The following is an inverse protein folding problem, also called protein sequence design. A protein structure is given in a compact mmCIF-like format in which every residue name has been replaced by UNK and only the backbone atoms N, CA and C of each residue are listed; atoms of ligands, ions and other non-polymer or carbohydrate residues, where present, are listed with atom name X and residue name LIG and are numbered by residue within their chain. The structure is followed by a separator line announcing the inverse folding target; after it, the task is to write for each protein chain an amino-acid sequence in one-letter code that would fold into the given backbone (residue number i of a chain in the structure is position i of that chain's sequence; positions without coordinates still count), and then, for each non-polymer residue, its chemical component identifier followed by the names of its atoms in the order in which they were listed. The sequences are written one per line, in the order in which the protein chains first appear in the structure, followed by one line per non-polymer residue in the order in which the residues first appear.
data_IF_988257975791
#
_entry.id   IF_988257975791
#
_cell.length_a   1.000
_cell.length_b   1.000
_cell.length_c   1.000
_cell.angle_alpha   90.00
_cell.angle_beta   90.00
_cell.angle_gamma   90.00
#
_symmetry.space_group_name_H-M   'P 1'
#
loop_
_entity.id
_entity.type
_entity.pdbx_description
1 polymer ?
#
# COMPACT_ATOMS: atom_id res chain seq x y z
N UNK A 1 55.78 -0.13 35.80
CA UNK A 1 55.02 -1.06 35.28
C UNK A 1 53.64 -0.52 35.46
N UNK A 2 52.77 0.08 34.34
CA UNK A 2 51.56 -0.05 34.12
C UNK A 2 50.67 0.75 34.43
N UNK A 3 50.66 2.14 34.37
CA UNK A 3 49.31 2.92 34.85
C UNK A 3 48.35 2.71 33.85
N UNK A 4 46.89 3.08 33.55
CA UNK A 4 46.00 3.23 32.73
C UNK A 4 45.15 1.99 32.07
N UNK A 5 44.41 1.45 32.75
CA UNK A 5 43.47 0.72 31.91
C UNK A 5 41.60 1.24 32.17
N UNK A 6 41.62 2.21 31.39
CA UNK A 6 39.91 2.07 30.47
C UNK A 6 38.88 2.42 31.24
N UNK A 7 38.46 3.44 31.01
CA UNK A 7 37.28 4.03 31.94
C UNK A 7 36.56 4.66 30.30
N UNK A 8 36.18 3.76 29.82
CA UNK A 8 35.41 4.11 28.07
C UNK A 8 34.33 2.89 28.01
N UNK A 9 33.37 2.54 29.10
CA UNK A 9 31.95 1.85 28.84
C UNK A 9 30.84 2.50 29.51
N UNK A 10 30.97 4.32 29.87
CA UNK A 10 30.45 4.93 30.53
C UNK A 10 29.16 5.86 29.33
N UNK A 11 30.15 6.19 28.36
CA UNK A 11 29.83 7.14 27.37
C UNK A 11 28.66 6.31 26.39
N UNK A 12 28.55 5.50 25.95
CA UNK A 12 28.19 5.05 24.65
C UNK A 12 26.38 5.20 25.26
N UNK A 13 26.22 4.62 26.85
CA UNK A 13 24.42 4.22 27.32
C UNK A 13 23.96 5.72 26.92
N UNK A 14 24.37 6.31 27.66
CA UNK A 14 23.53 8.35 27.27
C UNK A 14 23.33 8.75 26.16
N UNK A 15 23.90 8.06 24.82
CA UNK A 15 23.29 8.51 23.37
C UNK A 15 22.28 7.72 23.25
N UNK A 16 22.11 6.40 23.63
CA UNK A 16 20.30 5.45 23.33
C UNK A 16 19.06 6.22 24.02
N UNK A 17 19.18 6.80 25.71
CA UNK A 17 18.46 7.27 25.86
C UNK A 17 17.93 8.57 25.33
N UNK A 18 19.15 9.39 24.73
CA UNK A 18 18.80 10.53 23.67
C UNK A 18 17.91 10.22 22.73
N UNK A 19 17.91 9.47 22.44
CA UNK A 19 17.22 9.07 21.09
C UNK A 19 15.93 8.48 20.98
N UNK A 20 15.89 8.12 22.27
CA UNK A 20 14.53 7.04 22.55
C UNK A 20 13.67 8.61 23.24
N UNK A 21 14.01 9.74 24.35
CA UNK A 21 13.21 10.55 24.44
C UNK A 21 13.07 11.58 23.33
N UNK A 22 14.17 11.91 21.93
CA UNK A 22 13.64 12.47 21.04
C UNK A 22 12.60 11.97 19.92
N UNK A 23 12.73 10.37 20.15
CA UNK A 23 10.97 10.10 19.69
C UNK A 23 9.77 9.65 19.87
N UNK A 24 9.55 9.99 21.05
CA UNK A 24 8.40 10.74 21.87
C UNK A 24 7.68 11.64 21.62
N UNK A 25 8.49 12.64 21.18
CA UNK A 25 8.35 14.07 21.01
C UNK A 25 7.72 14.41 19.44
N UNK A 26 7.80 13.12 18.77
CA UNK A 26 7.60 13.22 17.24
C UNK A 26 5.92 12.81 17.07
N UNK A 27 5.46 12.02 18.28
CA UNK A 27 4.06 11.08 17.76
C UNK A 27 3.39 12.31 19.04
N UNK A 28 3.20 13.48 19.13
CA UNK A 28 2.63 14.50 19.10
C UNK A 28 1.83 14.63 18.08
N UNK A 29 1.60 14.15 17.32
CA UNK A 29 0.30 14.90 16.04
C UNK A 29 -0.54 15.46 16.54
N UNK A 30 -0.14 16.38 15.69
CA UNK A 30 -1.30 17.45 15.60
C UNK A 30 -2.88 16.61 14.77
N UNK A 31 -3.46 16.15 15.39
CA UNK A 31 -4.94 15.94 14.90
C UNK A 31 -5.24 16.94 13.97
N UNK A 32 -4.55 17.03 12.64
CA UNK A 32 -5.26 17.77 11.92
C UNK A 32 -6.99 17.93 11.42
N UNK A 33 -7.61 18.73 11.51
CA UNK A 33 -8.65 19.26 11.10
C UNK A 33 -8.99 18.84 10.04
N UNK A 34 -7.77 18.47 8.89
CA UNK A 34 -8.28 17.74 7.37
C UNK A 34 -9.16 16.75 7.84
N UNK A 35 -8.60 15.39 8.72
CA UNK A 35 -9.35 14.03 8.69
C UNK A 35 -10.82 14.32 8.90
N UNK A 36 -11.27 15.27 9.08
CA UNK A 36 -12.98 15.86 9.09
C UNK A 36 -13.54 15.62 7.58
N UNK A 37 -12.30 16.21 6.87
CA UNK A 37 -13.32 16.48 5.44
C UNK A 37 -13.04 15.33 4.56
N UNK A 38 -12.07 13.55 4.99
CA UNK A 38 -12.12 12.92 3.88
C UNK A 38 -13.36 12.27 3.96
N UNK A 39 -13.92 12.12 5.34
CA UNK A 39 -15.19 11.22 5.40
C UNK A 39 -16.52 11.65 4.72
N UNK A 40 -16.42 12.76 4.02
CA UNK A 40 -17.05 12.81 2.59
C UNK A 40 -16.72 12.27 1.63
N UNK A 41 -15.72 12.18 1.47
CA UNK A 41 -15.42 11.63 -0.19
C UNK A 41 -15.46 10.25 -0.26
N UNK A 42 -15.66 9.52 0.60
CA UNK A 42 -15.91 7.70 0.68
C UNK A 42 -17.36 7.29 0.01
N UNK A 43 -18.03 8.33 0.07
CA UNK A 43 -19.91 8.21 -0.24
C UNK A 43 -19.88 7.65 -2.13
N UNK A 44 -19.03 8.23 -2.89
CA UNK A 44 -19.13 8.42 -4.06
C UNK A 44 -17.56 7.62 -4.43
N UNK A 45 -17.14 6.75 -4.01
CA UNK A 45 -15.99 6.07 -4.36
C UNK A 45 -16.81 4.52 -4.95
N UNK A 46 -16.13 3.92 -6.10
CA UNK A 46 -16.22 2.28 -7.07
C UNK A 46 -15.25 1.64 -5.89
N UNK A 47 -16.45 0.31 -5.89
CA UNK A 47 -15.62 -0.39 -4.93
C UNK A 47 -14.25 -0.87 -5.05
N UNK A 48 -13.60 -0.99 -6.71
CA UNK A 48 -12.04 -0.90 -6.76
C UNK A 48 -11.49 0.64 -6.22
N UNK A 49 -11.62 1.80 -6.19
CA UNK A 49 -11.36 2.64 -5.58
C UNK A 49 -11.17 2.85 -4.41
N UNK A 50 -12.43 1.98 -3.24
CA UNK A 50 -12.02 2.02 -2.16
C UNK A 50 -10.69 0.88 -1.95
N UNK A 51 -10.98 -0.29 -2.51
CA UNK A 51 -9.96 -1.28 -2.54
C UNK A 51 -8.73 -0.44 -2.64
N UNK A 52 -8.21 0.18 -3.16
CA UNK A 52 -7.02 0.50 -3.67
C UNK A 52 -6.96 1.91 -2.65
N UNK A 53 -7.47 2.40 -1.96
CA UNK A 53 -7.80 3.82 -1.26
C UNK A 53 -6.96 3.40 0.07
N UNK A 54 -7.21 1.65 0.19
CA UNK A 54 -5.98 1.08 1.58
C UNK A 54 -4.24 1.91 1.30
N UNK A 55 -3.99 1.61 0.12
CA UNK A 55 -2.24 2.27 -0.08
C UNK A 55 -2.42 3.96 -0.17
N UNK A 56 -3.43 4.37 -0.16
CA UNK A 56 -3.37 5.99 -0.42
C UNK A 56 -3.70 6.21 1.60
N UNK A 57 -2.45 6.54 1.42
CA UNK A 57 -2.32 7.00 3.52
C UNK A 57 -2.61 8.49 3.93
N UNK A 58 -2.13 9.12 2.72
CA UNK A 58 -2.39 10.91 3.32
C UNK A 58 -4.09 11.03 2.75
N UNK A 59 -4.25 10.30 1.76
CA UNK A 59 -5.81 10.33 1.52
C UNK A 59 -6.03 11.84 0.51
N UNK A 60 -4.72 11.93 -0.23
CA UNK A 60 -5.26 12.64 -1.78
C UNK A 60 -5.23 12.69 -2.97
N UNK A 61 -5.96 11.15 -2.59
CA UNK A 61 -6.15 10.26 -4.21
C UNK A 61 -5.07 10.05 -5.10
N UNK A 62 -3.84 10.25 -4.76
CA UNK A 62 -2.74 10.08 -5.27
C UNK A 62 -1.51 8.80 -4.17
N UNK A 63 -1.39 7.74 -4.97
CA UNK A 63 -0.45 6.78 -3.85
C UNK A 63 0.99 6.75 -4.92
N UNK A 64 1.71 7.20 -3.80
CA UNK A 64 3.33 6.99 -4.10
C UNK A 64 3.44 5.25 -4.44
N UNK A 65 5.06 4.87 -4.66
CA UNK A 65 6.04 3.71 -4.37
C UNK A 65 6.02 3.23 -3.04
N UNK A 66 6.40 4.89 -2.22
CA UNK A 66 6.25 4.36 -0.75
C UNK A 66 5.50 4.00 -0.11
N UNK A 67 4.18 4.70 -0.52
CA UNK A 67 3.04 4.28 0.42
C UNK A 67 2.89 2.67 -0.29
N UNK A 68 2.86 2.49 -1.42
CA UNK A 68 2.37 1.04 -2.00
C UNK A 68 3.34 0.03 -1.01
N UNK A 69 4.82 0.61 -0.45
CA UNK A 69 5.45 -0.67 -0.28
C UNK A 69 5.16 -0.19 1.06
N UNK A 70 4.44 0.16 1.73
CA UNK A 70 3.95 0.73 3.43
C UNK A 70 2.88 0.17 3.62
N UNK A 71 1.91 -0.14 2.71
CA UNK A 71 0.43 -0.52 2.34
C UNK A 71 1.01 -2.46 2.49
N UNK A 72 2.07 -2.74 1.31
CA UNK A 72 2.75 -4.53 1.89
C UNK A 72 3.26 -4.71 3.06
N UNK A 73 4.27 -3.74 3.80
CA UNK A 73 4.25 -4.12 4.64
C UNK A 73 3.12 -4.26 5.83
N UNK A 74 2.44 -3.11 6.04
CA UNK A 74 0.75 -3.00 7.01
C UNK A 74 0.16 -4.17 6.65
N UNK A 75 0.13 -5.17 5.64
CA UNK A 75 -0.73 -6.71 5.54
C UNK A 75 -0.03 -7.53 5.79
N UNK A 76 1.28 -7.06 6.31
CA UNK A 76 2.49 -8.01 6.81
C UNK A 76 3.52 -9.33 5.33
N UNK A 77 3.38 -8.05 4.63
CA UNK A 77 4.64 -8.21 3.74
C UNK A 77 5.81 -8.40 4.02
N UNK A 78 6.54 -9.00 3.77
CA UNK A 78 8.49 -8.96 4.12
C UNK A 78 8.65 -7.83 3.42
N UNK A 79 9.91 -6.95 3.87
CA UNK A 79 10.95 -5.68 2.94
C UNK A 79 11.11 -5.95 1.81
N UNK A 80 11.70 -6.82 1.15
CA UNK A 80 11.96 -7.24 0.13
C UNK A 80 10.89 -7.50 -1.18
N UNK A 81 10.02 -8.30 -0.46
CA UNK A 81 8.42 -8.64 -1.35
C UNK A 81 7.42 -7.29 -1.64
N UNK A 82 7.55 -6.48 -0.63
CA UNK A 82 6.96 -5.38 -0.73
C UNK A 82 7.31 -4.38 -1.56
N UNK A 83 8.90 -4.40 -1.58
CA UNK A 83 10.10 -3.60 -2.54
C UNK A 83 9.51 -4.18 -3.88
N UNK A 84 9.80 -5.45 -3.93
CA UNK A 84 9.61 -5.73 -5.47
C UNK A 84 7.86 -5.29 -5.97
N UNK A 85 7.04 -5.21 -5.16
CA UNK A 85 5.51 -5.40 -5.57
C UNK A 85 5.55 -3.84 -5.19
N UNK A 86 5.94 -2.89 -4.87
CA UNK A 86 5.58 -1.57 -5.02
C UNK A 86 6.31 -1.00 -6.32
N UNK A 87 7.21 -1.81 -7.31
CA UNK A 87 8.34 -1.04 -7.89
C UNK A 87 7.18 -1.94 -9.35
N UNK A 88 7.17 -2.85 -9.32
CA UNK A 88 5.92 -4.03 -10.96
C UNK A 88 4.67 -3.25 -10.44
N UNK A 89 4.05 -2.55 -9.48
CA UNK A 89 2.34 -2.01 -9.26
C UNK A 89 2.87 -0.91 -9.89
N UNK A 90 3.90 0.13 -9.64
CA UNK A 90 3.59 1.37 -10.32
C UNK A 90 4.34 1.39 -11.70
N UNK A 91 5.18 -0.10 -12.03
CA UNK A 91 5.63 0.18 -13.53
C UNK A 91 4.21 -0.41 -13.97
N UNK A 92 3.61 -1.51 -13.45
CA UNK A 92 2.14 -1.74 -14.38
C UNK A 92 0.90 -0.39 -14.91
N UNK A 93 0.57 0.12 -13.32
CA UNK A 93 -0.41 1.08 -13.24
C UNK A 93 0.20 2.13 -13.61
N UNK A 94 0.69 2.92 -13.10
CA UNK A 94 1.15 4.14 -13.74
C UNK A 94 0.60 4.98 -14.72
N UNK A 95 1.42 4.08 -15.95
CA UNK A 95 0.91 4.64 -17.31
C UNK A 95 -0.33 4.86 -17.69
N UNK A 96 -1.29 3.64 -16.94
CA UNK A 96 -2.77 4.45 -17.25
C UNK A 96 -3.69 4.97 -16.39
N UNK A 97 -3.17 5.04 -14.90
CA UNK A 97 -3.51 5.85 -14.35
C UNK A 97 -3.47 7.46 -13.72
N UNK A 98 -2.55 8.12 -15.13
CA UNK A 98 -2.15 9.39 -14.88
C UNK A 98 -3.66 10.41 -15.54
N UNK A 99 -3.62 11.00 -15.24
CA UNK A 99 -4.77 12.33 -15.92
C UNK A 99 -4.69 12.85 -16.98
N UNK A 100 -5.54 12.91 -18.25
CA UNK A 100 -5.05 13.04 -19.63
C UNK A 100 -4.01 14.10 -20.21
N UNK A 101 -3.14 14.04 -21.09
CA UNK A 101 -2.22 15.27 -21.07
C UNK A 101 -1.14 14.81 -20.02
N UNK A 102 -1.02 14.09 -18.85
CA UNK A 102 0.01 13.95 -17.94
C UNK A 102 1.54 13.79 -19.20
N UNK A 103 2.54 14.12 -19.18
CA UNK A 103 3.67 13.56 -20.13
C UNK A 103 4.40 12.75 -19.03
N UNK A 104 5.24 11.78 -19.35
CA UNK A 104 6.39 11.11 -18.67
C UNK A 104 6.84 11.88 -17.61
N UNK A 105 7.69 11.36 -16.70
CA UNK A 105 7.71 9.41 -16.35
C UNK A 105 6.22 9.42 -15.70
N UNK A 106 5.92 8.76 -15.67
CA UNK A 106 4.93 8.01 -14.72
C UNK A 106 5.15 7.13 -13.16
N UNK A 107 5.02 8.05 -12.50
CA UNK A 107 5.59 7.27 -10.98
C UNK A 107 4.19 7.16 -9.91
N UNK A 108 3.30 7.91 -10.56
CA UNK A 108 2.18 7.85 -9.12
C UNK A 108 1.09 6.53 -9.70
N UNK A 109 0.36 6.15 -9.00
CA UNK A 109 -1.10 5.93 -9.67
C UNK A 109 -2.76 6.83 -8.45
N UNK A 110 -3.01 7.12 -9.64
CA UNK A 110 -3.93 8.29 -9.18
C UNK A 110 -5.63 7.44 -9.16
N UNK A 111 -6.29 7.42 -7.87
CA UNK A 111 -7.59 6.16 -7.60
C UNK A 111 -8.08 6.71 -8.19
N UNK A 112 -8.64 7.78 -8.60
CA UNK A 112 -9.19 8.39 -9.67
C UNK A 112 -9.50 7.84 -10.61
N UNK A 113 -8.98 7.13 -11.38
CA UNK A 113 -8.47 6.66 -13.06
C UNK A 113 -8.19 5.09 -12.72
N UNK A 114 -8.13 4.33 -11.49
CA UNK A 114 -7.84 3.16 -11.35
C UNK A 114 -8.80 2.29 -12.38
N UNK A 115 -9.55 2.27 -12.77
CA UNK A 115 -10.83 1.60 -13.66
C UNK A 115 -10.37 1.67 -15.23
N UNK A 116 -8.93 2.53 -15.08
CA UNK A 116 -8.48 2.70 -16.71
C UNK A 116 -7.30 1.60 -16.93
N UNK A 117 -6.66 1.17 -15.38
CA UNK A 117 -5.83 0.21 -15.34
C UNK A 117 -6.50 -1.45 -15.58
N UNK A 118 -7.77 -1.49 -15.47
CA UNK A 118 -8.35 -2.95 -15.71
C UNK A 118 -8.07 -3.20 -17.03
N UNK A 119 -7.50 -4.54 -16.92
CA UNK A 119 -7.19 -5.54 -18.80
C UNK A 119 -7.64 -6.77 -18.98
N UNK A 120 -8.15 -6.51 -20.24
CA UNK A 120 -8.68 -8.02 -20.49
C UNK A 120 -8.21 -9.17 -19.82
N UNK A 121 -7.52 -9.59 -19.46
CA UNK A 121 -6.75 -10.48 -18.32
C UNK A 121 -7.25 -10.35 -16.89
N UNK A 122 -7.87 -9.81 -16.65
CA UNK A 122 -8.58 -9.71 -15.00
C UNK A 122 -10.10 -10.56 -15.05
N UNK A 123 -10.03 -10.67 -13.86
CA UNK A 123 -11.15 -12.08 -13.61
C UNK A 123 -12.43 -11.23 -14.48
N UNK A 124 -12.77 -10.36 -13.97
CA UNK A 124 -13.99 -9.24 -14.12
C UNK A 124 -14.37 -9.31 -12.65
N UNK A 125 -13.83 -9.67 -11.94
CA UNK A 125 -14.22 -9.54 -10.21
C UNK A 125 -14.67 -8.20 -9.95
N UNK A 126 -14.14 -6.88 -10.60
CA UNK A 126 -14.66 -5.54 -11.07
C UNK A 126 -14.78 -5.66 -12.52
N UNK A 127 -15.88 -4.24 -12.65
CA UNK A 127 -16.07 -4.37 -14.26
C UNK A 127 -15.42 -3.47 -14.44
N UNK A 128 -15.82 -2.75 -15.60
CA UNK A 128 -14.90 -1.51 -17.02
C UNK A 128 -14.89 -0.05 -16.21
N UNK A 129 -15.89 -0.44 -15.32
CA UNK A 129 -15.85 0.63 -14.24
C UNK A 129 -15.35 0.85 -13.10
N UNK A 130 -14.77 -0.25 -12.40
CA UNK A 130 -14.21 -0.42 -11.36
C UNK A 130 -15.47 -0.95 -10.00
N UNK A 131 -16.59 -1.23 -10.78
CA UNK A 131 -17.56 -1.61 -9.53
C UNK A 131 -17.51 -3.27 -9.56
N UNK A 132 -18.11 -3.69 -8.14
CA UNK A 132 -17.68 -4.79 -7.77
C UNK A 132 -18.75 -6.00 -8.25
N UNK A 133 -18.30 -7.52 -8.93
CA UNK A 133 -19.27 -8.22 -10.03
C UNK A 133 -19.26 -9.52 -8.58
N UNK A 134 -19.76 -9.81 -7.73
CA UNK A 134 -20.08 -11.30 -7.26
C UNK A 134 -20.07 -11.90 -7.53
N UNK A 135 -20.81 -12.50 -8.49
CA UNK A 135 -20.88 -13.46 -9.89
C UNK A 135 -19.62 -13.84 -10.12
N UNK A 136 -18.42 -12.74 -10.91
CA UNK A 136 -17.36 -13.22 -11.22
C UNK A 136 -16.21 -13.12 -9.99
N UNK A 137 -16.66 -12.65 -9.02
CA UNK A 137 -15.94 -12.85 -8.36
C UNK A 137 -16.02 -14.82 -7.51
N UNK A 138 -17.51 -14.79 -6.83
CA UNK A 138 -17.74 -16.38 -6.68
C UNK A 138 -17.50 -17.51 -7.80
N UNK A 139 -17.04 -16.98 -9.19
CA UNK A 139 -15.71 -17.88 -10.12
C UNK A 139 -15.49 -18.75 -10.05
N UNK A 140 -14.60 -17.70 -9.22
CA UNK A 140 -13.08 -18.05 -9.20
C UNK A 140 -13.08 -19.09 -8.11
N UNK A 141 -13.67 -18.98 -6.82
CA UNK A 141 -13.59 -20.03 -6.03
C UNK A 141 -14.07 -21.15 -6.59
N UNK A 142 -15.04 -21.59 -7.65
CA UNK A 142 -15.80 -22.67 -7.73
C UNK A 142 -14.89 -23.24 -9.16
N UNK A 143 -13.81 -22.05 -9.83
CA UNK A 143 -13.12 -22.84 -10.74
C UNK A 143 -11.98 -23.40 -10.48
N UNK A 144 -11.26 -22.22 -9.30
CA UNK A 144 -9.37 -22.83 -8.81
C UNK A 144 -9.57 -23.32 -7.50
N UNK A 145 -11.02 -23.20 -6.24
CA UNK A 145 -10.60 -23.85 -4.96
C UNK A 145 -10.85 -25.49 -4.90
N UNK A 146 -9.53 -26.05 -4.94
CA UNK A 146 -9.99 -27.47 -5.22
C UNK A 146 -9.64 -28.09 -3.47
N UNK A 147 -8.67 -27.10 -2.83
CA UNK A 147 -8.09 -27.97 -1.53
C UNK A 147 -9.29 -27.44 -0.63
N UNK A 148 -9.57 -26.24 -0.71
CA UNK A 148 -10.98 -25.51 0.14
C UNK A 148 -11.92 -24.80 -0.16
N UNK A 149 -12.97 -24.77 -0.43
CA UNK A 149 -14.03 -24.20 -1.19
C UNK A 149 -13.96 -22.48 -1.04
N UNK A 150 -13.62 -22.50 0.25
CA UNK A 150 -13.80 -20.44 0.60
C UNK A 150 -12.47 -20.15 0.46
N UNK A 151 -11.13 -20.74 0.26
CA UNK A 151 -9.92 -20.47 -0.13
C UNK A 151 -9.28 -20.80 -1.11
N UNK A 152 -8.10 -20.16 -1.45
CA UNK A 152 -7.25 -20.67 -2.47
C UNK A 152 -5.61 -20.21 -2.03
N UNK A 153 -5.07 -21.49 -2.15
CA UNK A 153 -3.47 -21.72 -1.94
C UNK A 153 -2.80 -21.07 -2.84
N UNK A 154 -1.55 -20.56 -2.61
CA UNK A 154 -0.90 -19.52 -4.09
C UNK A 154 -0.69 -20.34 -4.99
N UNK A 155 -0.29 -21.46 -5.22
CA UNK A 155 -0.21 -22.37 -6.40
C UNK A 155 -1.74 -22.16 -7.15
N UNK A 156 -3.27 -22.11 -6.09
CA UNK A 156 -4.48 -22.33 -7.16
C UNK A 156 -4.56 -21.01 -7.60
N UNK A 157 -3.84 -19.69 -7.13
CA UNK A 157 -3.94 -18.49 -7.30
C UNK A 157 -3.19 -17.93 -8.12
N UNK A 158 -2.16 -18.41 -8.40
CA UNK A 158 -1.33 -18.34 -9.44
C UNK A 158 -1.33 -19.02 -10.62
N UNK A 159 -1.58 -19.72 -11.00
CA UNK A 159 -2.26 -21.06 -12.21
C UNK A 159 -3.01 -20.05 -13.44
#
# INVERSE_FOLDING_TARGET
MVARQRAAASLQVLSILSVLLTCSLCCFGKVSARALLADGASSNMTELQKHVSFFDRNKDGIITPLETFQGFVAVGCEIAFSSAAASTVHGALAPFTNPPGTLPPYVNIHVKYIHRAIHGSDTGAYDSKGRFVQEKFDEIFKKHAHIKLDALTLPEACC
#
